data_IF_108166501008
#
_entry.id   IF_108166501008
#
_cell.length_a   1.000
_cell.length_b   1.000
_cell.length_c   1.000
_cell.angle_alpha   90.00
_cell.angle_beta   90.00
_cell.angle_gamma   90.00
#
_symmetry.space_group_name_H-M   'P 1'
#
loop_
_entity.id
_entity.type
_entity.pdbx_description
1 polymer ?
#
# COMPACT_ATOMS: atom_id res chain seq x y z
N UNK A 1 -7.28 -2.71 -8.11
CA UNK A 1 -7.18 -1.30 -8.18
C UNK A 1 -8.17 -0.34 -8.52
N UNK A 2 -8.78 0.45 -7.62
CA UNK A 2 -9.73 1.22 -8.24
C UNK A 2 -9.56 2.83 -7.61
N UNK A 3 -10.05 3.51 -7.95
CA UNK A 3 -9.36 5.06 -7.94
C UNK A 3 -9.98 6.09 -8.51
N UNK A 4 -9.48 7.79 -8.33
CA UNK A 4 -9.52 8.77 -9.77
C UNK A 4 -8.46 9.86 -8.78
N UNK A 5 -7.73 9.88 -10.15
CA UNK A 5 -6.35 10.67 -9.51
C UNK A 5 -5.30 9.98 -8.69
N UNK A 6 -4.81 10.93 -7.42
CA UNK A 6 -4.31 10.70 -6.74
C UNK A 6 -5.22 9.86 -5.38
N UNK A 7 -6.28 9.80 -5.55
CA UNK A 7 -7.17 9.13 -4.82
C UNK A 7 -7.31 7.63 -5.34
N UNK A 8 -6.57 6.94 -4.75
CA UNK A 8 -6.23 5.17 -5.26
C UNK A 8 -6.37 4.55 -3.94
N UNK A 9 -7.65 3.46 -4.21
CA UNK A 9 -8.25 2.22 -3.38
C UNK A 9 -7.35 1.15 -4.13
N UNK A 10 -6.48 0.27 -3.25
CA UNK A 10 -5.75 -0.81 -3.49
C UNK A 10 -6.78 -2.17 -2.24
N UNK A 11 -7.09 -2.99 -3.21
CA UNK A 11 -7.93 -4.02 -2.66
C UNK A 11 -6.70 -5.48 -2.91
N UNK A 12 -6.35 -5.40 -1.67
CA UNK A 12 -5.23 -6.56 -1.19
C UNK A 12 -5.85 -7.82 -1.10
N UNK A 13 -6.69 -8.80 -1.07
CA UNK A 13 -7.37 -9.51 -0.34
C UNK A 13 -6.63 -10.14 0.47
N UNK A 14 -5.80 -9.23 1.82
CA UNK A 14 -5.70 -9.31 2.82
C UNK A 14 -5.97 -8.23 3.81
N UNK A 15 -6.16 -8.78 4.64
CA UNK A 15 -6.54 -7.62 6.18
C UNK A 15 -5.69 -6.30 6.12
N UNK A 16 -6.42 -5.37 5.72
CA UNK A 16 -5.92 -4.34 5.76
C UNK A 16 -4.86 -4.06 6.86
N UNK A 17 -5.39 -4.22 8.53
CA UNK A 17 -4.69 -3.74 9.19
C UNK A 17 -3.17 -4.74 9.18
N UNK A 18 -3.19 -6.02 8.74
CA UNK A 18 -1.93 -6.65 8.51
C UNK A 18 -0.82 -5.85 7.59
N UNK A 19 -1.37 -5.56 6.47
CA UNK A 19 -0.71 -4.85 5.40
C UNK A 19 -0.46 -3.40 6.20
N UNK A 20 -0.97 -2.54 6.53
CA UNK A 20 -0.80 -1.13 7.37
C UNK A 20 0.47 -1.42 8.44
N UNK A 21 0.15 -2.32 9.22
CA UNK A 21 1.53 -2.46 9.84
C UNK A 21 3.09 -3.10 9.63
N UNK A 22 2.65 -3.01 8.74
CA UNK A 22 4.20 -3.95 7.28
C UNK A 22 4.22 -2.13 6.60
N UNK A 23 3.43 -1.37 6.11
CA UNK A 23 3.90 -0.26 5.67
C UNK A 23 4.16 0.72 6.88
N UNK A 24 3.23 0.77 7.79
CA UNK A 24 4.11 1.49 8.78
C UNK A 24 5.85 1.09 9.41
N UNK A 25 5.82 0.05 9.47
CA UNK A 25 7.18 -0.49 10.01
C UNK A 25 8.25 0.00 8.39
N UNK A 26 7.95 0.07 7.46
CA UNK A 26 8.78 0.75 6.16
C UNK A 26 8.64 2.47 6.23
N UNK A 27 7.84 2.64 7.19
CA UNK A 27 7.42 4.25 6.68
C UNK A 27 6.97 5.09 5.61
N UNK A 28 5.76 3.89 5.34
CA UNK A 28 4.88 4.43 4.26
C UNK A 28 3.69 4.64 5.38
N UNK A 29 2.99 5.72 5.46
CA UNK A 29 1.78 6.10 6.34
C UNK A 29 0.73 5.67 5.34
N UNK A 30 -0.14 4.44 5.31
CA UNK A 30 -1.25 4.44 4.33
C UNK A 30 -3.12 4.24 5.12
N UNK A 31 -3.81 4.59 4.33
CA UNK A 31 -5.40 4.82 5.15
C UNK A 31 -6.25 3.54 5.04
N UNK A 32 -6.30 2.82 5.80
CA UNK A 32 -7.01 1.92 5.40
C UNK A 32 -8.43 2.31 5.73
N UNK A 33 -9.52 1.52 4.27
CA UNK A 33 -10.93 1.57 3.81
C UNK A 33 -11.50 0.59 3.92
N UNK A 34 -12.08 -0.13 4.85
CA UNK A 34 -12.38 -1.27 5.20
C UNK A 34 -11.53 -2.36 5.38
N UNK A 35 -12.23 -3.86 5.25
CA UNK A 35 -11.75 -5.43 5.52
C UNK A 35 -10.00 -5.33 5.11
N UNK A 36 -10.24 -5.48 3.39
CA UNK A 36 -8.89 -5.53 2.25
C UNK A 36 -8.77 -4.45 1.72
N UNK A 37 -9.21 -3.00 2.04
CA UNK A 37 -8.98 -2.07 0.65
C UNK A 37 -8.21 -0.90 1.95
N UNK A 38 -7.29 -0.63 1.29
CA UNK A 38 -6.33 0.45 1.72
C UNK A 38 -6.45 1.44 0.63
N UNK A 39 -6.08 3.01 1.04
CA UNK A 39 -6.44 4.17 0.15
C UNK A 39 -5.08 4.53 0.19
N UNK A 40 -4.20 5.23 -0.88
CA UNK A 40 -3.25 5.77 -0.78
C UNK A 40 -3.83 7.02 -1.35
N UNK A 41 -3.55 8.65 -0.89
CA UNK A 41 -3.78 9.79 -1.45
C UNK A 41 -2.05 10.23 -0.58
N UNK A 42 -1.47 11.18 -1.77
CA UNK A 42 -0.19 11.43 -1.57
C UNK A 42 -0.66 13.06 -1.55
N UNK A 43 -0.33 13.50 -1.35
CA UNK A 43 0.21 15.28 -1.71
C UNK A 43 -0.12 15.59 -2.74
N UNK A 44 -1.33 16.50 -3.09
CA UNK A 44 -1.47 16.91 -4.57
C UNK A 44 0.04 17.64 -5.24
N UNK A 45 1.50 18.30 -4.78
CA UNK A 45 2.22 18.41 -4.55
C UNK A 45 3.46 17.18 -4.61
N UNK A 46 3.72 16.21 -5.20
CA UNK A 46 4.05 14.99 -4.95
C UNK A 46 5.17 14.77 -6.11
N UNK A 47 6.38 15.06 -5.86
CA UNK A 47 7.09 14.83 -7.32
C UNK A 47 7.09 13.51 -7.88
N UNK A 48 7.77 12.91 -9.40
CA UNK A 48 7.16 11.84 -9.74
C UNK A 48 8.46 11.04 -9.05
N UNK A 49 9.80 11.44 -8.76
CA UNK A 49 10.25 10.76 -7.42
C UNK A 49 9.85 9.89 -6.57
N UNK A 50 8.90 10.66 -5.72
CA UNK A 50 8.62 10.10 -4.34
C UNK A 50 7.47 9.16 -4.89
N UNK A 51 6.56 9.11 -6.12
CA UNK A 51 5.76 8.33 -6.63
C UNK A 51 6.67 6.72 -6.86
N UNK A 52 7.90 7.46 -7.43
CA UNK A 52 8.58 5.90 -7.81
C UNK A 52 8.70 5.32 -6.49
N UNK A 53 9.35 6.00 -5.52
CA UNK A 53 9.74 5.43 -4.12
C UNK A 53 8.69 4.99 -3.38
N UNK A 54 7.27 5.59 -3.41
CA UNK A 54 6.00 4.75 -3.18
C UNK A 54 5.95 3.51 -3.79
N UNK A 55 6.11 3.63 -4.97
CA UNK A 55 6.29 2.18 -5.94
C UNK A 55 6.73 0.82 -5.61
N UNK A 56 8.17 1.40 -5.15
CA UNK A 56 9.50 0.44 -4.89
C UNK A 56 9.15 -0.34 -3.63
N UNK A 57 8.66 1.15 -2.67
CA UNK A 57 8.35 0.22 -0.86
C UNK A 57 6.70 -0.22 -1.34
N UNK A 58 6.13 0.27 -1.94
CA UNK A 58 4.83 -1.12 -2.08
C UNK A 58 4.97 -2.67 -2.20
N UNK A 59 5.95 -2.32 -3.76
CA UNK A 59 6.15 -3.58 -4.37
C UNK A 59 7.52 -4.47 -2.99
N UNK A 60 8.09 -3.70 -2.56
CA UNK A 60 8.68 -4.93 -1.95
C UNK A 60 8.00 -5.01 -0.58
N UNK A 61 6.81 -4.20 -0.22
CA UNK A 61 5.70 -5.03 1.35
C UNK A 61 5.43 -5.70 0.43
N UNK A 62 4.59 -5.94 -0.70
CA UNK A 62 3.91 -6.86 -1.09
C UNK A 62 4.55 -8.01 -1.54
N UNK A 63 5.54 -8.02 -2.01
CA UNK A 63 6.72 -9.38 -1.89
C UNK A 63 6.71 -9.89 -0.60
N UNK A 64 7.35 -9.10 0.02
CA UNK A 64 7.13 -10.03 1.27
C UNK A 64 6.16 -10.60 2.25
N UNK A 65 5.17 -10.41 1.61
CA UNK A 65 3.54 -10.60 2.32
C UNK A 65 3.18 -11.90 0.97
N UNK A 66 3.62 -11.97 -0.12
CA UNK A 66 3.15 -12.57 -0.98
C UNK A 66 4.41 -14.33 -0.37
N UNK A 67 5.61 -13.78 -0.20
CA UNK A 67 6.20 -15.32 0.63
C UNK A 67 5.59 -15.70 1.75
N UNK A 68 5.05 -14.94 2.75
CA UNK A 68 4.22 -15.40 3.62
C UNK A 68 3.07 -16.11 3.55
N UNK A 69 2.94 -15.81 2.41
CA UNK A 69 1.28 -16.70 1.90
C UNK A 69 1.58 -17.88 1.07
N UNK A 70 2.75 -18.32 0.75
CA UNK A 70 3.05 -19.18 -0.15
C UNK A 70 3.87 -20.55 1.38
N UNK A 71 3.87 -20.22 2.36
CA UNK A 71 3.90 -21.65 3.38
C UNK A 71 3.31 -21.90 4.14
N UNK A 72 1.90 -21.74 3.63
CA UNK A 72 0.88 -22.42 4.56
C UNK A 72 -0.14 -22.99 2.92
#
# INVERSE_FOLDING_TARGET
VKGMGLLIGLDLGITSKKFNEKAFANKLLLIPAGENVIRVLPPLNVSDEEIDLLIEKLTSILTALKEEKEEV
#
